data_IF_463610954858
#
_entry.id   IF_463610954858
#
_cell.length_a   1.000
_cell.length_b   1.000
_cell.length_c   1.000
_cell.angle_alpha   90.00
_cell.angle_beta   90.00
_cell.angle_gamma   90.00
#
_symmetry.space_group_name_H-M   'P 1'
#
loop_
_entity.id
_entity.type
_entity.pdbx_description
1 polymer ?
#
# COMPACT_ATOMS: atom_id res chain seq x y z
N UNK A 1 13.89 3.66 1.52
CA UNK A 1 12.65 4.54 1.10
C UNK A 1 12.31 4.47 2.60
N UNK A 2 11.16 5.21 3.72
CA UNK A 2 10.80 5.08 4.59
C UNK A 2 8.96 4.98 4.47
N UNK A 3 8.81 3.93 4.65
CA UNK A 3 7.30 4.04 4.71
C UNK A 3 6.60 4.67 6.50
N UNK A 4 5.64 5.41 6.36
CA UNK A 4 4.93 5.88 7.71
C UNK A 4 4.69 4.69 8.77
N UNK A 5 4.62 4.73 9.64
CA UNK A 5 4.33 3.99 10.71
C UNK A 5 3.03 3.01 10.44
N UNK A 6 2.80 2.08 11.34
CA UNK A 6 1.57 1.11 10.64
C UNK A 6 0.11 2.23 11.40
N UNK A 7 0.51 3.14 12.45
CA UNK A 7 -0.22 3.86 12.97
C UNK A 7 -0.90 5.37 12.58
N UNK A 8 -0.05 5.69 11.62
CA UNK A 8 0.05 6.79 10.83
C UNK A 8 -1.11 7.04 10.42
N UNK A 9 -2.00 8.74 10.68
CA UNK A 9 -3.20 8.30 10.38
C UNK A 9 -3.17 8.75 8.54
N UNK A 10 -2.35 8.60 8.42
CA UNK A 10 -2.39 8.34 6.38
C UNK A 10 -2.96 7.15 5.78
N UNK A 11 -2.36 6.30 7.06
CA UNK A 11 -3.09 4.80 6.21
C UNK A 11 -4.84 4.58 6.60
N UNK A 12 -5.49 5.41 7.67
CA UNK A 12 -6.85 5.09 7.63
C UNK A 12 -7.51 6.41 6.56
N UNK A 13 -6.24 7.47 6.23
CA UNK A 13 -6.85 7.82 5.24
C UNK A 13 -6.95 7.87 3.72
N UNK A 14 -6.00 6.95 3.64
CA UNK A 14 -6.05 6.05 2.26
C UNK A 14 -6.99 5.10 1.94
N UNK A 15 -7.43 4.19 3.53
CA UNK A 15 -8.00 2.92 3.96
C UNK A 15 -9.83 3.61 3.62
N UNK A 16 -9.95 5.04 3.79
CA UNK A 16 -11.12 5.69 3.75
C UNK A 16 -11.35 6.41 2.33
N UNK A 17 -11.02 5.84 1.04
CA UNK A 17 -11.23 6.28 -0.18
C UNK A 17 -9.74 6.84 -0.85
N UNK A 18 -9.18 7.44 0.26
CA UNK A 18 -7.86 7.97 -0.86
C UNK A 18 -6.84 7.24 -1.12
N UNK A 19 -7.20 5.83 -1.59
CA UNK A 19 -6.40 4.93 -2.54
C UNK A 19 -6.76 5.14 -3.74
N UNK A 20 -8.32 5.46 -3.79
CA UNK A 20 -9.24 5.50 -4.97
C UNK A 20 -8.71 6.85 -5.99
N UNK A 21 -8.19 7.13 -5.15
CA UNK A 21 -7.92 8.82 -5.78
C UNK A 21 -6.35 8.96 -6.29
N UNK A 22 -5.86 8.43 -5.57
CA UNK A 22 -4.25 7.91 -6.55
C UNK A 22 -4.32 6.96 -7.38
N UNK A 23 -4.50 7.91 -8.60
CA UNK A 23 -4.41 7.57 -10.27
C UNK A 23 -2.83 6.86 -10.52
N UNK A 24 -2.64 5.27 -9.71
CA UNK A 24 -1.49 4.19 -9.33
C UNK A 24 -1.43 3.52 -11.05
N UNK A 25 -0.62 3.43 -11.66
CA UNK A 25 -0.28 2.72 -12.76
C UNK A 25 -0.29 1.12 -12.65
N UNK A 26 0.55 0.92 -10.76
CA UNK A 26 0.73 -0.43 -10.69
C UNK A 26 -0.82 -1.11 -10.64
N UNK A 27 -1.03 -2.13 -11.52
CA UNK A 27 -2.47 -3.09 -11.07
C UNK A 27 -2.58 -3.93 -9.35
N UNK A 28 -1.44 -3.90 -9.01
CA UNK A 28 -1.91 -4.49 -7.63
C UNK A 28 -2.03 -3.59 -6.78
N UNK A 29 -1.94 -2.28 -6.99
CA UNK A 29 -2.81 -1.15 -6.14
C UNK A 29 -3.94 -0.93 -6.64
N UNK A 30 -4.55 -0.87 -7.79
CA UNK A 30 -5.73 -0.69 -8.67
C UNK A 30 -6.42 -2.15 -8.02
N UNK A 31 -6.16 -3.19 -7.96
CA UNK A 31 -6.85 -4.40 -7.64
C UNK A 31 -6.91 -4.18 -5.63
N UNK A 32 -6.02 -3.88 -5.20
CA UNK A 32 -6.28 -3.35 -3.95
C UNK A 32 -7.18 -2.61 -3.16
N UNK A 33 -7.27 -1.47 -4.37
CA UNK A 33 -8.61 -0.84 -4.38
C UNK A 33 -10.16 -0.94 -4.24
N UNK A 34 -10.04 -1.92 -5.32
CA UNK A 34 -11.07 -2.55 -5.61
C UNK A 34 -11.64 -3.59 -4.49
N UNK A 35 -10.58 -3.96 -4.07
CA UNK A 35 -10.96 -4.99 -2.66
C UNK A 35 -10.86 -4.53 -1.66
N UNK A 36 -10.79 -3.57 -1.32
CA UNK A 36 -10.90 -2.37 -0.12
C UNK A 36 -12.40 -1.87 0.13
N UNK A 37 -12.54 -1.10 -1.62
CA UNK A 37 -14.05 -1.19 -1.64
C UNK A 37 -15.18 -2.10 -1.28
N UNK A 38 -14.67 -3.31 -1.63
CA UNK A 38 -15.80 -4.31 -1.08
C UNK A 38 -15.90 -4.80 0.04
N UNK A 39 -14.60 -4.59 0.78
CA UNK A 39 -14.19 -4.95 2.58
C UNK A 39 -15.13 -4.52 3.02
N UNK A 40 -16.07 -4.71 4.07
CA UNK A 40 -16.73 -4.94 5.07
C UNK A 40 -15.85 -5.07 6.26
N UNK A 41 -14.45 -4.77 6.20
CA UNK A 41 -13.41 -5.04 7.64
C UNK A 41 -13.59 -3.21 8.13
N UNK A 42 -13.51 -3.57 9.42
CA UNK A 42 -13.24 -2.36 10.01
C UNK A 42 -12.29 -1.27 9.33
N UNK A 43 -12.32 0.02 9.81
CA UNK A 43 -11.10 1.04 8.76
C UNK A 43 -10.01 0.47 9.46
N UNK A 44 -9.31 0.27 10.29
CA UNK A 44 -8.37 -0.03 11.29
C UNK A 44 -7.45 -1.29 10.81
N UNK A 45 -8.50 -2.78 10.27
CA UNK A 45 -8.48 -3.43 9.30
C UNK A 45 -7.72 -3.63 7.93
N UNK A 46 -8.22 -2.59 7.19
CA UNK A 46 -8.33 -2.00 6.01
C UNK A 46 -7.02 -0.61 6.02
N UNK A 47 -6.69 -0.39 6.93
CA UNK A 47 -5.59 0.60 6.72
C UNK A 47 -4.42 -0.48 7.20
N UNK A 48 -4.13 -1.41 8.05
CA UNK A 48 -3.33 -2.57 7.93
C UNK A 48 -3.07 -2.99 7.24
N UNK A 49 -3.81 -3.64 6.25
CA UNK A 49 -3.81 -4.19 4.93
C UNK A 49 -3.19 -3.12 3.66
N UNK A 50 -3.45 -1.82 3.38
CA UNK A 50 -3.02 -1.05 2.96
C UNK A 50 -1.39 -1.02 3.32
N UNK A 51 -0.86 -0.74 4.21
CA UNK A 51 0.17 -0.40 4.94
C UNK A 51 1.29 -1.76 4.97
N UNK A 52 0.20 -3.22 5.11
CA UNK A 52 1.24 -4.61 4.34
C UNK A 52 1.47 -4.55 3.36
N UNK A 53 0.57 -4.02 2.19
CA UNK A 53 0.79 -4.41 0.42
C UNK A 53 2.04 -2.95 0.70
N UNK A 54 2.38 -1.65 0.86
CA UNK A 54 3.48 -1.13 0.89
C UNK A 54 4.39 -1.31 1.03
N UNK A 55 4.95 -1.88 2.63
CA UNK A 55 5.85 -2.53 3.14
C UNK A 55 6.55 -4.05 2.15
N UNK A 56 5.54 -4.34 1.55
CA UNK A 56 5.90 -5.81 0.91
C UNK A 56 6.57 -5.07 -0.33
N UNK A 57 6.25 -4.06 -0.99
CA UNK A 57 6.41 -3.41 -2.33
C UNK A 57 7.63 -2.46 -2.27
N UNK A 58 8.07 -2.27 -0.77
CA UNK A 58 8.97 -1.53 -0.69
C UNK A 58 10.12 -2.71 -0.47
N UNK A 59 10.16 -3.55 0.22
CA UNK A 59 10.69 -4.84 0.28
C UNK A 59 11.20 -5.71 -0.94
N UNK A 60 9.99 -5.16 -2.29
CA UNK A 60 10.54 -6.12 -3.36
C UNK A 60 11.59 -4.70 -3.87
N UNK A 61 10.91 -4.09 -4.39
CA UNK A 61 12.03 -2.53 -4.89
C UNK A 61 13.53 -2.15 -4.29
N UNK A 62 13.41 -2.63 -3.23
CA UNK A 62 14.52 -2.05 -2.23
C UNK A 62 15.60 -3.42 -2.84
N UNK A 63 15.15 -4.91 -3.24
CA UNK A 63 15.59 -6.29 -3.45
C UNK A 63 15.90 -5.45 -4.71
N UNK A 64 15.48 -5.36 -5.65
CA UNK A 64 15.79 -5.01 -6.94
C UNK A 64 16.72 -3.97 -7.56
N UNK A 65 16.58 -2.72 -6.77
CA UNK A 65 17.36 -1.75 -6.43
C UNK A 65 18.82 -2.01 -6.53
N UNK A 66 19.12 -3.38 -5.33
CA UNK A 66 20.10 -3.86 -4.99
C UNK A 66 21.15 -4.97 -6.29
N UNK A 67 20.08 -5.22 -6.59
CA UNK A 67 19.91 -6.54 -8.18
C UNK A 67 20.99 -5.08 -9.11
N UNK A 68 20.04 -4.12 -9.48
CA UNK A 68 21.32 -2.96 -9.98
C UNK A 68 22.16 -2.48 -10.05
N UNK A 69 22.81 -2.90 -8.68
CA UNK A 69 24.07 -2.69 -8.13
C UNK A 69 25.14 -3.53 -8.48
N UNK A 70 24.00 -5.13 -8.64
CA UNK A 70 25.81 -5.98 -8.94
C UNK A 70 25.42 -6.49 -10.59
N UNK A 71 24.51 -6.06 -11.21
CA UNK A 71 24.74 -5.94 -13.16
C UNK A 71 25.92 -4.85 -13.65
#
# INVERSE_FOLDING_TARGET
MALPALHHPCWQKLANGGLAKLESQNLGAQLLVKRLERSQAPIAERAAEVHAFFVKWERILVREISLFNTL
#
